data_IF_243662765670
#
_entry.id   IF_243662765670
#
_cell.length_a   1.000
_cell.length_b   1.000
_cell.length_c   1.000
_cell.angle_alpha   90.00
_cell.angle_beta   90.00
_cell.angle_gamma   90.00
#
_symmetry.space_group_name_H-M   'P 1'
#
loop_
_entity.id
_entity.type
_entity.pdbx_description
1 polymer ?
#
# COMPACT_ATOMS: atom_id res chain seq x y z
N UNK A 1 -8.66 -1.86 -5.57
CA UNK A 1 -7.84 -2.66 -4.49
C UNK A 1 -8.24 -1.61 -3.17
N UNK A 2 -8.36 -2.15 -2.13
CA UNK A 2 -8.15 -1.41 -0.71
C UNK A 2 -7.64 -2.03 0.08
N UNK A 3 -6.38 -1.63 0.90
CA UNK A 3 -6.03 -1.90 2.07
C UNK A 3 -6.54 -0.83 3.31
N UNK A 4 -6.73 -1.74 4.35
CA UNK A 4 -7.42 -1.00 5.42
C UNK A 4 -6.28 -1.20 6.28
N UNK A 5 -5.65 -0.34 6.74
CA UNK A 5 -4.35 -0.44 8.11
C UNK A 5 -5.12 0.02 9.25
N UNK A 6 -5.14 -0.40 10.50
CA UNK A 6 -5.51 -0.31 11.74
C UNK A 6 -4.78 -0.35 12.92
N UNK A 7 -5.09 0.40 13.96
CA UNK A 7 -4.05 0.39 15.12
C UNK A 7 -4.56 -0.56 15.84
N UNK A 8 -3.79 -1.55 16.78
CA UNK A 8 -3.80 -2.82 17.28
C UNK A 8 -4.93 -2.52 18.47
N UNK A 9 -4.74 -1.49 19.28
CA UNK A 9 -4.95 -0.59 20.45
C UNK A 9 -6.21 0.22 20.15
N UNK A 10 -6.89 0.16 19.32
CA UNK A 10 -8.35 1.41 18.47
C UNK A 10 -9.49 -0.11 18.14
N UNK A 11 -9.58 -0.61 19.45
CA UNK A 11 -10.55 -1.56 19.21
C UNK A 11 -12.40 -1.16 18.39
N UNK A 12 -12.56 0.16 19.04
CA UNK A 12 -13.94 0.70 17.79
C UNK A 12 -13.71 0.88 16.29
N UNK A 13 -12.14 0.90 16.05
CA UNK A 13 -11.88 1.36 14.82
C UNK A 13 -11.30 -0.32 14.35
N UNK A 14 -10.96 -1.33 14.56
CA UNK A 14 -11.30 -2.07 14.30
C UNK A 14 -12.44 -2.83 13.95
N UNK A 15 -13.36 -2.92 14.55
CA UNK A 15 -14.24 -3.02 14.47
C UNK A 15 -15.14 -2.43 13.37
N UNK A 16 -14.88 -1.29 13.15
CA UNK A 16 -15.57 -0.61 11.94
C UNK A 16 -14.93 -0.85 10.75
N UNK A 17 -13.88 -1.25 11.02
CA UNK A 17 -12.97 -1.32 9.27
C UNK A 17 -13.08 -2.86 9.19
N UNK A 18 -13.43 -3.97 10.41
CA UNK A 18 -14.19 -5.00 9.81
C UNK A 18 -15.49 -5.05 9.18
N UNK A 19 -16.00 -4.26 9.64
CA UNK A 19 -17.58 -4.20 8.87
C UNK A 19 -17.42 -3.43 7.86
N UNK A 20 -16.62 -2.48 7.79
CA UNK A 20 -16.25 -1.96 5.98
C UNK A 20 -16.01 -3.23 4.95
N UNK A 21 -14.40 -4.07 5.69
CA UNK A 21 -13.72 -5.36 4.77
C UNK A 21 -15.67 -6.04 4.74
N UNK A 22 -16.02 -6.17 5.81
CA UNK A 22 -17.24 -7.65 4.60
C UNK A 22 -18.21 -6.63 3.51
N UNK A 23 -18.15 -5.65 3.75
CA UNK A 23 -19.09 -5.14 2.33
C UNK A 23 -18.56 -4.74 0.96
N UNK A 24 -16.79 -4.45 1.31
CA UNK A 24 -15.87 -4.49 0.25
C UNK A 24 -16.00 -5.11 -0.91
N UNK A 25 -16.40 -5.33 -2.14
CA UNK A 25 -16.85 -6.55 -3.47
C UNK A 25 -15.38 -6.51 -4.33
N UNK A 26 -14.30 -5.78 -3.71
CA UNK A 26 -12.99 -5.91 -4.46
C UNK A 26 -11.74 -6.51 -4.30
N UNK A 27 -10.47 -6.39 -4.59
CA UNK A 27 -9.51 -7.33 -4.17
C UNK A 27 -9.38 -6.06 -2.72
N UNK A 28 -8.90 -6.77 -1.96
CA UNK A 28 -8.84 -6.16 -0.13
C UNK A 28 -8.41 -6.88 0.94
N UNK A 29 -7.45 -6.25 1.68
CA UNK A 29 -6.53 -6.76 2.89
C UNK A 29 -6.80 -6.01 4.25
N UNK A 30 -6.75 -6.43 5.24
CA UNK A 30 -7.16 -5.35 6.28
C UNK A 30 -5.41 -5.93 7.03
N UNK A 31 -4.83 -5.19 7.77
CA UNK A 31 -3.88 -5.18 8.52
C UNK A 31 -3.86 -4.47 10.25
N UNK A 32 -3.79 -4.97 10.99
CA UNK A 32 -3.73 -4.68 12.32
C UNK A 32 -2.55 -4.51 13.32
N UNK A 33 -1.80 -3.56 13.33
CA UNK A 33 -0.86 -2.80 13.36
C UNK A 33 -0.78 -3.12 14.97
N UNK A 34 -0.45 -3.71 15.39
CA UNK A 34 -0.13 -4.51 17.31
C UNK A 34 0.77 -2.91 18.21
N UNK A 35 -0.23 -2.85 19.20
CA UNK A 35 0.87 -1.73 20.04
C UNK A 35 0.77 -0.50 19.59
N UNK A 36 0.06 -0.01 18.33
CA UNK A 36 -0.50 1.36 18.09
C UNK A 36 -1.75 1.53 18.15
N UNK A 37 -1.75 3.14 18.56
CA UNK A 37 -3.32 3.37 18.99
C UNK A 37 -3.59 4.40 17.66
N UNK A 38 -4.78 5.04 17.65
CA UNK A 38 -5.65 5.49 16.36
C UNK A 38 -4.51 6.63 15.36
N UNK A 39 -3.37 7.34 16.35
CA UNK A 39 -2.45 7.73 15.10
C UNK A 39 -1.24 7.22 14.63
N UNK A 40 -0.92 5.86 14.95
CA UNK A 40 0.03 5.50 15.29
C UNK A 40 1.69 5.75 15.59
N UNK A 41 1.55 6.73 16.26
CA UNK A 41 2.47 7.38 17.18
C UNK A 41 3.58 6.82 17.95
N UNK A 42 3.15 5.34 18.41
CA UNK A 42 4.24 4.47 18.85
C UNK A 42 5.67 4.13 18.17
N UNK A 43 6.92 3.82 19.30
CA UNK A 43 7.55 3.61 18.22
C UNK A 43 7.72 2.62 17.09
N UNK A 44 8.28 2.45 16.01
CA UNK A 44 8.08 1.75 14.68
C UNK A 44 6.55 1.34 14.42
N UNK A 45 4.95 2.15 14.85
CA UNK A 45 4.01 1.61 14.40
C UNK A 45 3.94 2.36 12.66
N UNK A 46 4.39 4.04 12.83
CA UNK A 46 4.04 4.26 11.40
C UNK A 46 5.14 3.82 9.97
N UNK A 47 6.22 3.29 10.83
CA UNK A 47 7.31 3.06 9.84
C UNK A 47 6.22 1.64 9.28
N UNK A 48 5.78 0.38 10.24
CA UNK A 48 5.00 -0.59 9.48
C UNK A 48 4.23 -0.19 9.01
N UNK A 49 3.20 0.75 8.86
CA UNK A 49 1.92 1.12 8.39
C UNK A 49 2.42 1.84 6.58
N UNK A 50 3.77 2.75 6.45
CA UNK A 50 4.20 2.99 5.41
C UNK A 50 4.76 1.67 4.37
N UNK A 51 5.60 0.56 5.24
CA UNK A 51 5.50 -0.40 4.65
C UNK A 51 4.72 -1.64 4.39
N UNK A 52 3.63 -1.57 5.02
CA UNK A 52 2.71 -1.88 4.31
C UNK A 52 1.90 -1.42 3.19
N UNK A 53 1.60 -0.12 3.33
CA UNK A 53 1.22 0.83 1.97
C UNK A 53 2.40 1.11 0.82
N UNK A 54 3.02 0.82 1.22
CA UNK A 54 4.33 0.65 0.07
C UNK A 54 4.29 -0.76 -0.85
N UNK A 55 4.42 -2.06 0.06
CA UNK A 55 4.07 -2.89 -0.62
C UNK A 55 2.73 -3.40 -1.21
N UNK A 56 1.71 -2.71 -1.05
CA UNK A 56 0.34 -2.65 -1.41
C UNK A 56 0.19 -2.12 -2.97
N UNK A 57 1.24 -0.91 -2.97
CA UNK A 57 1.48 0.31 -3.95
C UNK A 57 1.92 -0.59 -5.22
N UNK A 58 2.87 -1.45 -4.64
CA UNK A 58 3.69 -1.96 -5.62
C UNK A 58 3.14 -3.45 -6.16
N UNK A 59 2.20 -3.90 -5.19
CA UNK A 59 1.30 -4.85 -5.85
C UNK A 59 -0.04 -4.60 -6.74
N UNK A 60 -0.17 -3.54 -6.83
CA UNK A 60 -1.19 -3.22 -7.64
C UNK A 60 -1.00 -1.87 -8.34
N UNK A 61 0.02 -1.51 -8.26
CA UNK A 61 0.32 0.10 -9.21
C UNK A 61 1.79 -0.65 -9.89
N UNK A 62 1.37 -1.05 -11.17
CA UNK A 62 2.38 -1.42 -12.45
C UNK A 62 2.79 0.22 -12.62
N UNK A 63 3.88 0.37 -12.34
CA UNK A 63 4.52 1.66 -13.31
C UNK A 63 4.39 1.02 -14.74
N UNK A 64 3.80 2.28 -15.51
CA UNK A 64 3.65 1.95 -16.92
C UNK A 64 5.20 1.97 -17.02
N UNK A 65 5.73 0.83 -17.64
CA UNK A 65 7.06 1.03 -18.46
C UNK A 65 7.18 1.39 -19.53
N UNK A 66 7.98 2.88 -19.06
CA UNK A 66 8.68 3.43 -20.63
C UNK A 66 9.12 2.53 -21.61
N UNK A 67 8.11 1.41 -22.26
CA UNK A 67 8.93 1.10 -23.70
C UNK A 67 8.86 2.13 -24.66
N UNK A 68 10.44 2.41 -24.99
CA UNK A 68 10.55 3.61 -26.02
C UNK A 68 12.33 4.17 -25.49
N UNK A 69 12.73 3.51 -25.26
CA UNK A 69 14.39 4.24 -25.45
C UNK A 69 15.32 3.50 -27.21
N UNK A 70 14.49 3.75 -28.08
CA UNK A 70 14.91 3.96 -29.53
C UNK A 70 16.85 3.72 -29.42
N UNK A 71 17.13 2.35 -29.70
CA UNK A 71 18.56 2.31 -30.19
C UNK A 71 18.91 3.63 -31.35
N UNK A 72 19.88 4.55 -30.85
CA UNK A 72 21.14 5.32 -31.44
C UNK A 72 21.34 4.59 -33.02
N UNK A 73 20.93 4.17 -33.76
CA UNK A 73 21.65 4.02 -34.95
C UNK A 73 22.24 5.30 -35.38
N UNK A 74 23.74 5.53 -35.16
CA UNK A 74 24.37 6.57 -36.09
C UNK A 74 25.10 5.85 -37.07
N UNK A 75 24.48 6.38 -38.24
CA UNK A 75 24.65 6.01 -39.68
C UNK A 75 26.15 7.25 -39.78
N UNK A 76 26.82 6.69 -40.35
CA UNK A 76 28.06 7.18 -40.98
C UNK A 76 28.13 8.32 -42.30
N UNK A 77 28.01 9.90 -42.07
CA UNK A 77 28.37 10.88 -43.11
C UNK A 77 28.65 9.42 -44.31
N UNK A 78 28.40 9.66 -45.19
CA UNK A 78 29.26 9.83 -46.96
C UNK A 78 29.06 10.84 -47.61
#
# INVERSE_FOLDING_TARGET
PTLLIVGGDDEPVIEMNRAAYRLLTCPKRLVIVPGASHLFEEPGTLEEVAEQALSWFQQHFRLATQEGTGAQTKEPLR
#
